data_IF_857455506113
#
_entry.id   IF_857455506113
#
_cell.length_a   1.000
_cell.length_b   1.000
_cell.length_c   1.000
_cell.angle_alpha   90.00
_cell.angle_beta   90.00
_cell.angle_gamma   90.00
#
_symmetry.space_group_name_H-M   'P 1'
#
loop_
_entity.id
_entity.type
_entity.pdbx_description
1 polymer ?
#
# COMPACT_ATOMS: atom_id res chain seq x y z
N UNK A 1 15.35 -0.79 8.77
CA UNK A 1 15.59 0.73 7.82
C UNK A 1 15.80 1.73 9.18
N UNK A 2 16.24 2.96 8.99
CA UNK A 2 16.73 4.14 9.74
C UNK A 2 15.72 5.02 9.86
N UNK A 3 15.51 5.58 10.93
CA UNK A 3 14.38 7.03 11.05
C UNK A 3 14.57 8.02 10.28
N UNK A 4 13.92 8.53 9.01
CA UNK A 4 14.35 9.84 8.28
C UNK A 4 14.90 9.04 7.03
N UNK A 5 15.20 7.53 7.07
CA UNK A 5 15.82 6.85 5.77
C UNK A 5 14.40 6.77 4.90
N UNK A 6 14.47 7.14 3.67
CA UNK A 6 13.50 6.88 2.61
C UNK A 6 13.37 5.29 1.76
N UNK A 7 12.51 4.72 1.64
CA UNK A 7 12.28 3.53 1.06
C UNK A 7 13.06 3.65 0.03
N UNK A 8 13.35 4.14 -1.03
CA UNK A 8 14.56 3.98 -2.49
C UNK A 8 15.99 4.39 -1.65
N UNK A 9 16.50 5.18 -0.60
CA UNK A 9 17.52 4.85 0.01
C UNK A 9 17.84 3.53 0.77
N UNK A 10 16.95 2.82 1.51
CA UNK A 10 16.91 1.75 2.12
C UNK A 10 17.56 0.41 1.15
N UNK A 11 16.39 0.59 0.11
CA UNK A 11 16.71 -0.31 -0.90
C UNK A 11 18.17 -0.16 -1.31
N UNK A 12 18.26 0.32 -1.82
CA UNK A 12 19.76 0.59 -2.49
C UNK A 12 21.16 0.49 -1.50
N UNK A 13 20.65 0.80 -0.56
CA UNK A 13 21.64 0.00 0.73
C UNK A 13 21.72 -1.07 1.20
N UNK A 14 20.23 -2.08 1.02
CA UNK A 14 20.24 -3.08 1.47
C UNK A 14 21.20 -4.21 0.26
N UNK A 15 20.59 -3.56 -1.23
CA UNK A 15 21.12 -4.72 -2.40
C UNK A 15 22.22 -4.00 -2.68
N UNK A 16 23.08 -2.95 -2.28
CA UNK A 16 24.48 -3.17 -2.22
C UNK A 16 25.40 -3.99 -1.23
N UNK A 17 24.25 -4.27 0.24
CA UNK A 17 25.05 -5.45 0.71
C UNK A 17 25.25 -6.49 0.18
N UNK A 18 23.41 -6.83 -0.38
CA UNK A 18 23.27 -8.55 -0.88
C UNK A 18 24.18 -8.51 -2.23
N UNK A 19 24.45 -7.68 -2.68
CA UNK A 19 25.83 -7.68 -4.11
C UNK A 19 26.82 -8.39 -3.25
N UNK A 20 27.48 -7.39 -2.17
CA UNK A 20 28.71 -7.58 -1.62
C UNK A 20 28.52 -8.62 -1.23
N UNK A 21 27.98 -9.47 -0.37
CA UNK A 21 27.70 -10.96 0.12
C UNK A 21 27.69 -11.65 -0.80
N UNK A 22 26.87 -11.78 -1.70
CA UNK A 22 26.87 -12.54 -3.18
C UNK A 22 28.13 -13.09 -3.52
N UNK A 23 28.91 -11.49 -3.46
CA UNK A 23 30.51 -11.12 -4.17
C UNK A 23 31.39 -12.33 -3.63
N UNK A 24 30.70 -12.61 -2.23
CA UNK A 24 31.67 -13.03 -1.38
C UNK A 24 31.50 -15.05 -1.53
N UNK A 25 30.74 -15.12 -1.69
CA UNK A 25 30.25 -16.26 -2.53
C UNK A 25 29.24 -16.72 -1.63
N UNK A 26 28.61 -16.23 -0.68
CA UNK A 26 27.52 -16.78 0.20
C UNK A 26 26.22 -16.47 -0.66
N UNK A 27 25.36 -17.76 -0.55
CA UNK A 27 24.11 -17.67 -1.54
C UNK A 27 23.31 -16.74 -0.95
N UNK A 28 22.99 -15.66 -1.09
CA UNK A 28 22.07 -14.41 -0.77
C UNK A 28 21.12 -14.68 -1.86
N UNK A 29 19.38 -15.50 -2.12
CA UNK A 29 18.58 -15.56 -2.90
C UNK A 29 17.78 -14.32 -2.83
N UNK A 30 16.50 -13.90 -3.91
CA UNK A 30 15.80 -12.73 -3.66
C UNK A 30 14.90 -12.99 -2.18
N UNK A 31 14.55 -13.89 -2.64
CA UNK A 31 13.49 -14.42 -1.34
C UNK A 31 14.15 -14.14 -0.07
N UNK A 32 15.37 -14.32 0.65
CA UNK A 32 16.19 -14.33 1.50
C UNK A 32 16.24 -12.39 1.58
N UNK A 33 16.62 -11.67 0.69
CA UNK A 33 16.43 -10.41 0.58
C UNK A 33 15.23 -9.80 1.20
N UNK A 34 14.08 -9.92 0.70
CA UNK A 34 12.98 -9.35 0.68
C UNK A 34 12.23 -10.20 1.92
N UNK A 35 12.35 -10.99 2.91
CA UNK A 35 12.23 -11.56 3.97
C UNK A 35 13.11 -10.85 4.98
N UNK A 36 14.07 -9.84 4.69
CA UNK A 36 15.25 -9.20 5.24
C UNK A 36 14.40 -7.64 5.26
N UNK A 37 14.13 -7.66 4.04
CA UNK A 37 13.91 -5.89 3.89
C UNK A 37 12.34 -6.20 4.96
N UNK A 38 11.43 -6.72 4.55
CA UNK A 38 10.45 -6.60 6.27
C UNK A 38 10.51 -7.13 7.11
N UNK A 39 11.65 -7.67 7.48
CA UNK A 39 11.62 -7.77 8.84
C UNK A 39 12.40 -6.40 9.72
N UNK A 40 13.58 -6.07 8.87
CA UNK A 40 14.00 -5.00 8.95
C UNK A 40 13.29 -3.63 8.65
N UNK A 41 12.10 -3.68 8.35
CA UNK A 41 11.54 -2.32 8.36
C UNK A 41 11.36 -1.37 9.82
N UNK A 42 10.67 -0.70 9.52
CA UNK A 42 10.18 0.32 10.93
C UNK A 42 8.86 0.55 11.12
N UNK A 43 8.35 0.27 12.22
CA UNK A 43 6.84 0.43 12.42
C UNK A 43 5.66 1.11 11.74
N UNK A 44 6.18 2.58 11.25
CA UNK A 44 5.64 3.01 10.22
C UNK A 44 4.91 2.48 8.75
N UNK A 45 6.03 1.10 8.64
CA UNK A 45 5.32 0.11 7.76
C UNK A 45 4.30 -1.14 7.97
N UNK A 46 4.48 -1.45 9.44
CA UNK A 46 3.79 -2.66 9.96
C UNK A 46 2.79 -2.91 9.41
N UNK A 47 1.75 -2.06 9.19
CA UNK A 47 0.59 -2.49 8.18
C UNK A 47 0.90 -3.30 6.83
N UNK A 48 1.60 -2.33 6.09
CA UNK A 48 1.70 -2.79 4.87
C UNK A 48 2.49 -4.60 4.69
N UNK A 49 3.67 -4.46 5.55
CA UNK A 49 4.43 -5.58 5.65
C UNK A 49 3.32 -6.37 6.14
N UNK A 50 2.72 -6.46 7.09
CA UNK A 50 1.67 -7.51 7.73
C UNK A 50 0.69 -8.13 6.68
N UNK A 51 0.18 -7.02 5.31
CA UNK A 51 -0.42 -7.27 4.70
C UNK A 51 -0.06 -8.07 3.23
N UNK A 52 1.32 -7.40 3.25
CA UNK A 52 1.94 -8.56 1.87
C UNK A 52 2.58 -9.73 2.43
N UNK A 53 2.47 -9.79 3.52
CA UNK A 53 2.71 -11.35 4.37
C UNK A 53 1.73 -12.19 4.37
N UNK A 54 0.58 -11.55 4.68
CA UNK A 54 -0.80 -12.04 4.52
C UNK A 54 -1.22 -12.61 2.93
N UNK A 55 -0.86 -11.50 1.67
CA UNK A 55 -1.89 -11.54 0.93
C UNK A 55 -0.92 -12.05 0.03
N UNK A 56 0.37 -12.35 -0.15
CA UNK A 56 1.59 -12.55 -0.93
C UNK A 56 2.25 -14.18 -1.03
N UNK A 57 2.62 -14.63 -1.53
CA UNK A 57 3.74 -15.93 -1.77
C UNK A 57 5.09 -15.02 -1.88
N UNK A 58 5.93 -14.75 -0.87
CA UNK A 58 7.25 -14.35 -0.56
C UNK A 58 8.54 -15.21 -1.49
N UNK A 59 7.75 -16.61 -1.82
CA UNK A 59 8.84 -17.46 -2.55
C UNK A 59 9.15 -17.08 -4.49
N UNK A 60 7.59 -16.26 -4.59
CA UNK A 60 7.79 -15.86 -5.77
C UNK A 60 7.38 -14.62 -6.11
N UNK A 61 7.67 -13.61 -5.38
CA UNK A 61 7.72 -12.42 -5.06
C UNK A 61 8.98 -11.51 -5.64
N UNK A 62 9.20 -10.46 -6.60
CA UNK A 62 9.98 -9.85 -6.91
C UNK A 62 10.49 -8.50 -5.90
N UNK A 63 12.03 -8.87 -5.97
CA UNK A 63 12.56 -7.38 -5.06
C UNK A 63 11.66 -6.15 -5.65
N UNK A 64 11.91 -5.82 -6.89
CA UNK A 64 11.01 -4.43 -7.21
C UNK A 64 9.56 -4.59 -7.22
N UNK A 65 8.94 -5.70 -6.82
CA UNK A 65 7.47 -5.32 -6.75
C UNK A 65 6.98 -5.13 -5.10
N UNK A 66 8.13 -5.16 -4.51
CA UNK A 66 7.74 -5.68 -3.01
C UNK A 66 8.93 -3.50 -2.85
N UNK A 67 9.84 -3.54 -3.32
CA UNK A 67 9.75 -2.18 -3.48
C UNK A 67 9.26 -1.27 -4.18
N UNK A 68 8.53 -0.96 -4.81
CA UNK A 68 7.26 -0.87 -5.52
C UNK A 68 6.05 -0.27 -4.88
N UNK A 69 5.69 -1.67 -3.52
CA UNK A 69 4.48 -1.84 -3.11
C UNK A 69 4.55 -1.07 -1.50
N UNK A 70 6.04 -0.58 -1.06
CA UNK A 70 6.29 0.36 -0.07
C UNK A 70 6.81 1.37 -0.76
N UNK A 71 6.96 1.51 -1.75
CA UNK A 71 7.32 3.28 -2.57
C UNK A 71 6.07 4.05 -2.05
N UNK A 72 4.76 3.03 -3.11
CA UNK A 72 3.32 3.62 -3.22
C UNK A 72 3.40 3.89 -1.23
N UNK A 73 2.81 3.31 -1.48
CA UNK A 73 2.90 3.54 0.49
C UNK A 73 3.46 4.43 0.91
N UNK A 74 4.94 4.98 1.10
CA UNK A 74 5.82 6.34 1.52
C UNK A 74 5.23 7.74 0.88
N UNK A 75 4.90 7.34 -0.49
CA UNK A 75 4.37 8.39 -0.98
C UNK A 75 2.85 8.76 -0.54
N UNK A 76 1.78 7.84 -0.30
CA UNK A 76 0.85 8.05 -0.18
C UNK A 76 0.70 8.55 1.72
N UNK A 77 1.85 8.17 2.36
CA UNK A 77 1.96 8.94 3.52
C UNK A 77 2.36 10.29 3.47
N UNK A 78 2.70 10.44 2.33
CA UNK A 78 3.52 12.11 2.31
C UNK A 78 2.67 13.06 1.58
N UNK A 79 1.92 12.81 0.99
CA UNK A 79 0.67 13.33 -0.24
C UNK A 79 -0.53 13.04 -0.21
N UNK A 80 -1.57 13.42 0.53
CA UNK A 80 -2.91 13.59 1.00
C UNK A 80 -3.56 14.02 -0.53
N UNK A 81 -3.09 13.85 -1.51
CA UNK A 81 -4.18 14.46 -2.76
C UNK A 81 -3.47 13.66 -3.90
N UNK A 82 -4.21 12.60 -4.12
CA UNK A 82 -4.48 12.07 -5.18
C UNK A 82 -5.88 11.89 -5.38
N UNK A 83 -6.51 13.13 -6.14
CA UNK A 83 -8.56 13.34 -6.51
C UNK A 83 -9.23 12.61 -6.05
N UNK A 84 -10.01 13.73 -4.81
CA UNK A 84 -11.10 13.72 -4.51
C UNK A 84 -11.74 14.59 -5.43
N UNK A 85 -11.77 15.22 -6.64
CA UNK A 85 -12.07 15.82 -7.15
C UNK A 85 -13.07 15.56 -8.63
N UNK A 86 -13.07 13.90 -9.14
CA UNK A 86 -14.87 13.88 -9.68
C UNK A 86 -15.58 13.00 -8.99
N UNK A 87 -16.31 13.77 -8.60
CA UNK A 87 -17.80 13.50 -8.13
C UNK A 87 -18.18 14.80 -7.99
N UNK A 88 -18.15 16.22 -8.46
CA UNK A 88 -18.82 17.24 -8.35
C UNK A 88 -20.49 16.89 -9.43
N UNK A 89 -21.50 15.88 -8.67
CA UNK A 89 -22.62 16.11 -9.73
C UNK A 89 -23.32 17.85 -9.55
N UNK A 90 -22.71 18.59 -10.04
CA UNK A 90 -23.57 20.19 -10.19
C UNK A 90 -24.81 19.39 -11.04
N UNK A 91 -25.74 18.82 -10.01
CA UNK A 91 -27.42 19.19 -10.63
C UNK A 91 -27.94 20.58 -10.49
N UNK A 92 -27.73 21.11 -11.19
CA UNK A 92 -28.38 22.10 -11.55
C UNK A 92 -29.32 22.47 -12.87
N UNK A 93 -30.33 22.14 -12.67
CA UNK A 93 -31.85 22.74 -13.51
C UNK A 93 -32.75 22.91 -12.62
N UNK A 94 -33.14 23.42 -12.24
CA UNK A 94 -34.89 24.64 -11.91
C UNK A 94 -34.88 24.50 -10.39
N UNK A 95 -35.17 25.82 -9.69
CA UNK A 95 -36.00 26.22 -9.18
C UNK A 95 -36.61 25.24 -7.99
N UNK A 96 -36.19 26.04 -6.76
CA UNK A 96 -37.40 25.93 -5.38
C UNK A 96 -37.14 26.09 -4.31
N UNK A 97 -37.25 27.57 -3.97
CA UNK A 97 -37.86 28.35 -3.06
C UNK A 97 -36.65 27.61 -1.21
N UNK A 98 -36.32 28.50 -0.19
CA UNK A 98 -36.05 28.16 0.69
C UNK A 98 -36.74 28.43 1.98
N UNK A 99 -36.50 27.35 3.00
CA UNK A 99 -37.12 27.07 3.68
C UNK A 99 -36.03 26.61 5.13
N UNK A 100 -36.07 27.05 6.51
CA UNK A 100 -35.75 27.40 7.97
C UNK A 100 -35.56 25.71 8.26
N UNK A 101 -34.70 25.02 9.14
CA UNK A 101 -34.93 23.78 9.95
C UNK A 101 -33.44 23.26 10.26
N UNK A 102 -32.79 23.18 11.58
CA UNK A 102 -31.90 22.87 12.29
C UNK A 102 -31.84 21.58 12.73
N UNK A 103 -30.63 21.03 12.23
CA UNK A 103 -30.15 19.79 12.88
C UNK A 103 -28.96 19.43 12.55
N UNK A 104 -27.92 19.68 13.56
CA UNK A 104 -26.94 18.97 13.57
C UNK A 104 -27.10 17.71 13.70
N UNK A 105 -27.10 16.97 12.60
CA UNK A 105 -26.69 15.34 12.71
C UNK A 105 -25.47 15.28 12.19
N UNK A 106 -24.19 15.01 12.64
CA UNK A 106 -22.96 14.47 11.73
C UNK A 106 -22.87 13.00 12.18
N UNK A 107 -23.39 12.58 10.81
CA UNK A 107 -22.77 11.07 10.51
C UNK A 107 -21.59 10.45 10.74
N UNK A 108 -21.71 9.65 11.64
CA UNK A 108 -19.89 9.42 11.57
C UNK A 108 -19.28 8.85 10.69
N UNK A 109 -17.78 8.86 10.96
CA UNK A 109 -16.71 8.46 9.78
C UNK A 109 -17.63 7.77 8.86
N UNK A 110 -17.72 8.11 7.71
CA UNK A 110 -16.97 7.30 6.29
C UNK A 110 -15.22 7.23 6.49
N UNK A 111 -14.73 5.99 7.43
CA UNK A 111 -13.82 5.81 6.79
C UNK A 111 -13.26 5.86 5.48
N UNK A 112 -13.13 7.12 5.06
CA UNK A 112 -13.02 6.78 3.73
C UNK A 112 -11.44 6.00 3.23
N UNK A 113 -11.87 4.76 3.06
CA UNK A 113 -10.73 3.59 2.25
C UNK A 113 -9.98 4.52 1.42
N UNK A 114 -8.59 4.30 2.13
CA UNK A 114 -7.69 5.47 1.61
C UNK A 114 -7.25 4.46 0.54
N UNK A 115 -7.06 5.11 -0.40
CA UNK A 115 -6.70 4.01 -1.89
C UNK A 115 -5.64 2.62 -1.59
N UNK A 116 -5.21 3.21 -0.17
CA UNK A 116 -4.40 1.90 0.26
C UNK A 116 -5.52 0.41 0.57
N UNK A 117 -5.79 1.20 1.40
CA UNK A 117 -7.59 -0.12 1.90
C UNK A 117 -8.07 -0.69 0.28
N UNK A 118 -8.32 0.16 -1.05
CA UNK A 118 -8.95 -0.02 -2.18
C UNK A 118 -7.95 -1.16 -2.92
N UNK A 119 -6.97 -0.76 -3.13
CA UNK A 119 -5.37 -1.70 -3.46
C UNK A 119 -5.03 -2.67 -2.51
N UNK A 120 -5.39 -3.04 -1.09
CA UNK A 120 -5.63 -3.73 -0.46
C UNK A 120 -6.87 -5.15 -0.31
N UNK A 121 -8.14 -4.30 -0.75
CA UNK A 121 -9.46 -4.83 -1.19
C UNK A 121 -9.47 -5.36 -2.40
N UNK A 122 -8.85 -4.66 -3.36
CA UNK A 122 -8.26 -5.43 -4.72
C UNK A 122 -7.51 -6.68 -4.65
N UNK A 123 -6.74 -6.57 -4.23
CA UNK A 123 -5.79 -7.89 -3.62
C UNK A 123 -6.99 -9.25 -3.19
N UNK A 124 -7.52 -8.61 -2.22
CA UNK A 124 -8.08 -9.86 -1.40
C UNK A 124 -9.64 -10.33 -2.23
N UNK A 125 -10.21 -9.43 -3.38
CA UNK A 125 -11.25 -9.91 -4.09
C UNK A 125 -10.72 -10.55 -5.44
N UNK A 126 -9.13 -11.06 -5.50
CA UNK A 126 -9.00 -11.84 -6.90
C UNK A 126 -8.59 -13.36 -7.11
N UNK A 127 -8.80 -13.80 -5.73
CA UNK A 127 -8.58 -15.35 -5.45
C UNK A 127 -10.09 -16.10 -4.48
N UNK A 128 -10.73 -15.44 -5.36
CA UNK A 128 -12.05 -16.72 -5.13
C UNK A 128 -12.64 -17.29 -6.56
N UNK A 129 -12.14 -17.39 -7.30
CA UNK A 129 -12.41 -18.57 -7.73
C UNK A 129 -11.79 -20.14 -7.83
N UNK A 130 -12.46 -20.69 -6.94
CA UNK A 130 -12.52 -22.39 -6.98
C UNK A 130 -12.48 -22.87 -8.38
N UNK A 131 -11.16 -23.31 -8.75
CA UNK A 131 -11.09 -24.29 -9.91
C UNK A 131 -11.52 -25.59 -9.67
N UNK A 132 -12.63 -25.67 -9.07
CA UNK A 132 -13.19 -27.55 -9.28
C UNK A 132 -14.66 -26.63 -9.92
N UNK A 133 -14.72 -27.25 -11.12
CA UNK A 133 -14.99 -28.46 -11.63
C UNK A 133 -14.84 -28.94 -13.21
N UNK A 134 -14.93 -30.38 -13.54
CA UNK A 134 -14.94 -31.01 -14.38
C UNK A 134 -12.98 -31.47 -15.02
#
# INVERSE_FOLDING_TARGET
MKKGETVFEYFARTLTIANKIRFYGETMTDVTVIVKILRSMISKFDYVVCSIKESKDLDIMSIDELQNSLLVHEQCMQGHVVEEQALKITHDSSVGKPGHGGGAFREPDTLEVDNCTKELLIMAHVEKAPDEMA
#
